data_IF_578298181948
#
_entry.id   IF_578298181948
#
_cell.length_a   1.000
_cell.length_b   1.000
_cell.length_c   1.000
_cell.angle_alpha   90.00
_cell.angle_beta   90.00
_cell.angle_gamma   90.00
#
_symmetry.space_group_name_H-M   'P 1'
#
loop_
_entity.id
_entity.type
_entity.pdbx_description
1 polymer ?
#
# COMPACT_ATOMS: atom_id res chain seq x y z
N UNK A 1 6.21 -8.33 -6.05
CA UNK A 1 5.37 -7.70 -4.82
C UNK A 1 4.77 -8.38 -3.86
N UNK A 2 3.55 -8.46 -4.59
CA UNK A 2 2.09 -8.97 -3.75
C UNK A 2 2.72 -10.15 -3.55
N UNK A 3 3.13 -11.23 -4.06
CA UNK A 3 4.05 -12.26 -3.63
C UNK A 3 4.61 -12.41 -2.63
N UNK A 4 5.65 -11.66 -2.13
CA UNK A 4 6.47 -11.38 -0.87
C UNK A 4 6.00 -10.38 -0.01
N UNK A 5 5.04 -9.59 0.06
CA UNK A 5 4.48 -9.22 1.41
C UNK A 5 3.31 -10.04 1.35
N UNK A 6 2.58 -10.78 0.99
CA UNK A 6 1.75 -11.71 1.53
C UNK A 6 2.25 -13.06 1.82
N UNK A 7 3.75 -13.46 1.49
CA UNK A 7 4.19 -15.01 1.26
C UNK A 7 3.62 -16.09 0.12
N UNK A 8 2.54 -15.46 -0.71
CA UNK A 8 1.78 -16.28 -1.14
C UNK A 8 0.44 -16.43 -1.29
N UNK A 9 0.40 -16.04 0.80
CA UNK A 9 -0.95 -16.29 0.82
C UNK A 9 -2.39 -15.49 0.66
N UNK A 10 -2.07 -14.29 0.30
CA UNK A 10 -3.17 -14.01 -0.15
C UNK A 10 -3.17 -13.04 -1.48
N UNK A 11 -3.81 -13.50 -2.37
CA UNK A 11 -3.95 -12.31 -3.69
C UNK A 11 -4.49 -10.70 -2.97
N UNK A 12 -4.27 -9.62 -3.32
CA UNK A 12 -4.60 -7.90 -3.01
C UNK A 12 -5.86 -7.95 -3.89
N UNK A 13 -6.73 -7.74 -2.26
CA UNK A 13 -8.17 -7.29 -3.40
C UNK A 13 -7.76 -6.13 -4.57
N UNK A 14 -8.95 -6.27 -5.30
CA UNK A 14 -9.08 -5.16 -6.10
C UNK A 14 -8.70 -3.61 -5.79
N UNK A 15 -9.31 -3.01 -4.78
CA UNK A 15 -9.22 -1.74 -4.42
C UNK A 15 -8.02 -1.77 -3.95
N UNK A 16 -6.87 -2.35 -3.28
CA UNK A 16 -6.05 -2.36 -2.90
C UNK A 16 -4.67 -2.67 -3.48
N UNK A 17 -4.97 -3.28 -5.27
CA UNK A 17 -4.08 -3.10 -6.62
C UNK A 17 -4.70 -2.24 -6.84
N UNK A 18 -5.75 -1.52 -7.06
CA UNK A 18 -5.95 -0.33 -7.78
C UNK A 18 -5.05 0.89 -6.86
N UNK A 19 -5.60 1.25 -6.04
CA UNK A 19 -4.97 2.17 -5.08
C UNK A 19 -3.31 2.25 -5.39
N UNK A 20 -2.61 0.82 -5.47
CA UNK A 20 -1.02 0.73 -5.31
C UNK A 20 -0.33 1.30 -7.13
N UNK A 21 -1.38 0.60 -8.17
CA UNK A 21 -0.92 1.28 -9.26
C UNK A 21 -1.50 2.96 -9.95
N UNK A 22 -2.76 3.71 -9.30
CA UNK A 22 -2.54 4.73 -9.27
C UNK A 22 -1.12 5.66 -8.49
N UNK A 23 -0.73 5.18 -7.57
CA UNK A 23 0.72 5.49 -7.20
C UNK A 23 1.68 5.57 -7.88
N UNK A 24 2.04 4.40 -8.54
CA UNK A 24 2.59 4.05 -9.44
C UNK A 24 2.93 4.75 -10.64
N UNK A 25 1.49 4.84 -11.31
CA UNK A 25 1.15 6.10 -12.24
C UNK A 25 1.67 7.44 -11.76
N UNK A 26 2.02 8.29 -10.47
CA UNK A 26 2.53 9.14 -9.81
C UNK A 26 0.92 9.90 -10.01
N UNK A 27 0.17 9.38 -9.79
CA UNK A 27 -1.38 9.99 -9.25
C UNK A 27 -2.22 9.73 -7.76
N UNK A 28 -2.68 10.64 -7.52
CA UNK A 28 -3.00 10.87 -5.79
C UNK A 28 -4.41 10.14 -5.67
N UNK A 29 -4.52 9.07 -5.25
CA UNK A 29 -5.65 8.71 -4.63
C UNK A 29 -5.92 8.40 -2.79
N UNK A 30 -7.59 8.58 -3.19
CA UNK A 30 -8.05 8.50 -1.69
C UNK A 30 -9.04 6.79 -1.30
N UNK A 31 -8.87 5.99 -0.94
CA UNK A 31 -9.05 4.97 -0.48
C UNK A 31 -10.19 5.12 0.59
N UNK A 32 -11.60 4.96 0.32
CA UNK A 32 -12.69 4.75 1.72
C UNK A 32 -13.02 3.17 1.61
N UNK A 33 -12.34 3.05 3.09
CA UNK A 33 -12.97 1.74 2.79
C UNK A 33 -13.04 1.29 4.93
N UNK A 34 -13.64 0.40 5.03
CA UNK A 34 -13.96 0.04 6.73
C UNK A 34 -12.75 -0.52 7.15
N UNK A 35 -12.92 -0.71 8.70
CA UNK A 35 -11.82 -1.65 9.25
C UNK A 35 -11.47 -2.75 9.04
N UNK A 36 -10.24 -3.51 9.05
CA UNK A 36 -10.10 -4.95 8.70
C UNK A 36 -10.11 -5.35 7.09
N UNK A 37 -10.59 -3.92 6.46
CA UNK A 37 -9.99 -4.02 4.70
C UNK A 37 -9.08 -4.18 4.32
N UNK A 38 -7.49 -4.08 4.82
CA UNK A 38 -6.61 -4.32 4.46
C UNK A 38 -5.68 -3.10 4.20
N UNK A 39 -6.26 -2.10 4.16
CA UNK A 39 -5.76 -0.45 4.28
C UNK A 39 -3.43 -0.26 4.01
N UNK A 40 -3.53 -1.00 5.03
CA UNK A 40 -1.95 -1.26 5.64
C UNK A 40 -1.35 -2.45 4.63
N UNK A 41 -2.00 -3.10 3.57
CA UNK A 41 -1.16 -4.00 2.39
C UNK A 41 -0.92 -2.78 1.31
N UNK A 42 -2.22 -2.16 1.27
CA UNK A 42 -1.63 -0.75 0.03
C UNK A 42 -0.12 -0.48 0.59
N UNK A 43 -0.07 0.31 1.89
CA UNK A 43 0.94 1.39 2.21
C UNK A 43 2.06 0.28 2.22
N UNK A 44 2.36 -0.95 2.18
CA UNK A 44 3.52 -2.05 2.40
C UNK A 44 3.70 -2.01 1.04
N UNK A 45 2.60 -2.59 -0.20
CA UNK A 45 2.65 -2.27 -1.53
C UNK A 45 3.33 -1.22 -1.97
N UNK A 46 3.58 0.13 -1.80
CA UNK A 46 3.96 1.20 -1.86
C UNK A 46 4.86 1.58 -1.55
N UNK A 47 5.51 1.02 -0.64
CA UNK A 47 7.11 1.16 -0.07
C UNK A 47 7.58 0.46 -0.56
N UNK A 48 7.34 -0.54 -1.04
CA UNK A 48 8.56 -1.46 -1.77
C UNK A 48 8.20 -1.64 -3.74
N UNK A 49 7.60 -1.13 -3.50
CA UNK A 49 7.08 -0.72 -5.43
C UNK A 49 8.01 0.44 -5.50
N UNK A 50 8.54 1.26 -4.78
CA UNK A 50 9.03 2.43 -5.27
C UNK A 50 11.30 1.93 -4.88
N UNK A 51 11.99 2.44 -5.46
CA UNK A 51 13.35 2.42 -5.70
C UNK A 51 13.62 2.55 -4.67
N UNK A 52 14.58 2.30 -3.93
CA UNK A 52 15.24 2.99 -2.47
C UNK A 52 16.34 3.83 -3.02
N UNK A 53 16.49 4.08 -4.01
CA UNK A 53 17.13 5.49 -4.54
C UNK A 53 16.53 6.53 -5.03
N UNK A 54 15.29 6.42 -4.92
CA UNK A 54 13.88 7.72 -5.55
C UNK A 54 13.31 8.53 -4.61
N UNK A 55 13.31 7.99 -3.04
CA UNK A 55 12.61 9.19 -2.44
C UNK A 55 12.98 8.33 -0.55
N UNK A 56 12.03 8.98 0.07
CA UNK A 56 11.45 8.55 1.17
C UNK A 56 9.86 8.15 1.56
N UNK A 57 9.37 7.75 1.68
CA UNK A 57 7.83 7.10 1.90
C UNK A 57 7.42 7.71 3.44
N UNK A 58 6.95 8.68 3.61
CA UNK A 58 6.45 8.88 4.48
C UNK A 58 4.92 8.51 5.21
N UNK A 59 4.72 7.09 5.95
CA UNK A 59 3.16 6.92 6.85
C UNK A 59 3.05 7.80 7.73
N UNK A 60 2.04 8.50 7.93
CA UNK A 60 1.38 9.38 8.65
C UNK A 60 0.21 8.80 9.67
N UNK A 61 0.31 8.61 10.68
CA UNK A 61 -0.40 7.70 11.44
C UNK A 61 -1.07 8.76 12.69
N UNK A 62 -2.08 9.13 13.03
CA UNK A 62 -2.62 9.63 14.28
C UNK A 62 -2.40 8.68 15.99
N UNK A 63 -2.12 7.58 15.61
CA UNK A 63 -2.16 6.62 16.76
C UNK A 63 -0.58 5.99 17.16
N UNK A 64 0.37 5.77 17.34
CA UNK A 64 1.54 5.40 18.12
C UNK A 64 1.78 3.87 17.86
N UNK A 65 0.58 3.71 17.81
CA UNK A 65 0.19 1.93 18.11
C UNK A 65 -0.78 1.71 17.35
N UNK A 66 -0.51 1.35 15.98
CA UNK A 66 -1.77 0.80 14.53
C UNK A 66 -1.55 -0.28 14.97
#
# INVERSE_FOLDING_TARGET
>A
LAYLVTCGREAPREMQLRAALASYERRDSAVIAGTGSGKTLIIALLILSDHPSNGVSITISPLKRL
#
